data_IF_323349014545
#
_entry.id   IF_323349014545
#
_cell.length_a   1.000
_cell.length_b   1.000
_cell.length_c   1.000
_cell.angle_alpha   90.00
_cell.angle_beta   90.00
_cell.angle_gamma   90.00
#
_symmetry.space_group_name_H-M   'P 1'
#
loop_
_entity.id
_entity.type
_entity.pdbx_description
1 polymer ?
#
# COMPACT_ATOMS: atom_id res chain seq x y z
N UNK A 1 2.39 -14.39 -1.86
CA UNK A 1 2.89 -12.94 -2.08
C UNK A 1 2.25 -12.45 -3.67
N UNK A 2 1.72 -11.34 -4.00
CA UNK A 2 1.38 -10.86 -5.16
C UNK A 2 2.59 -9.81 -5.31
N UNK A 3 3.72 -10.39 -6.33
CA UNK A 3 4.58 -9.51 -6.52
C UNK A 3 4.05 -8.18 -7.33
N UNK A 4 3.21 -8.44 -8.18
CA UNK A 4 2.25 -6.68 -8.95
C UNK A 4 2.22 -6.04 -7.84
N UNK A 5 1.91 -6.16 -6.33
CA UNK A 5 1.26 -5.47 -5.44
C UNK A 5 2.94 -4.93 -4.71
N UNK A 6 3.93 -5.90 -4.58
CA UNK A 6 5.39 -5.22 -4.38
C UNK A 6 5.76 -4.12 -5.29
N UNK A 7 5.39 -4.41 -6.35
CA UNK A 7 6.03 -3.30 -7.88
C UNK A 7 5.29 -2.13 -7.48
N UNK A 8 3.85 -2.22 -7.02
CA UNK A 8 3.18 -0.91 -6.91
C UNK A 8 3.41 -0.30 -5.73
N UNK A 9 3.90 -1.31 -4.75
CA UNK A 9 4.46 -0.46 -3.20
C UNK A 9 5.82 0.38 -3.79
N UNK A 10 6.70 -0.50 -4.40
CA UNK A 10 7.95 0.36 -4.55
C UNK A 10 7.65 1.20 -5.36
N UNK A 11 6.65 1.44 -6.52
CA UNK A 11 6.58 2.94 -7.46
C UNK A 11 5.65 3.66 -6.54
N UNK A 12 4.84 3.41 -5.30
CA UNK A 12 4.26 4.80 -4.75
C UNK A 12 5.67 5.26 -3.82
N UNK A 13 6.85 4.39 -3.50
CA UNK A 13 7.59 5.22 -2.35
C UNK A 13 8.71 5.87 -3.36
N UNK A 14 8.76 5.28 -4.22
CA UNK A 14 9.99 6.03 -5.01
C UNK A 14 9.14 7.63 -5.85
N UNK A 15 7.93 7.14 -5.99
CA UNK A 15 7.28 8.77 -6.60
C UNK A 15 6.95 9.62 -5.36
N UNK A 16 6.54 8.82 -4.18
CA UNK A 16 6.30 9.74 -2.72
C UNK A 16 7.60 10.59 -2.14
N UNK A 17 8.70 10.00 -2.71
CA UNK A 17 10.08 10.25 -1.36
C UNK A 17 10.90 11.07 -2.80
N UNK A 18 10.39 11.29 -3.61
CA UNK A 18 11.44 12.43 -4.58
C UNK A 18 11.68 13.66 -3.77
N UNK A 19 11.52 14.17 -2.78
CA UNK A 19 11.26 15.28 -1.89
C UNK A 19 13.37 15.06 -1.17
N UNK A 20 13.01 13.88 -1.00
CA UNK A 20 14.35 13.17 -0.23
C UNK A 20 15.76 13.95 -0.62
N UNK A 21 15.81 14.42 -1.92
CA UNK A 21 17.15 15.31 -2.35
C UNK A 21 17.04 17.03 -2.34
N UNK A 22 15.63 16.99 -2.24
CA UNK A 22 15.45 18.82 -2.08
C UNK A 22 14.43 19.11 -0.43
N UNK A 23 14.51 18.45 -0.13
CA UNK A 23 14.10 18.57 1.40
C UNK A 23 14.56 17.61 2.63
N UNK A 24 14.86 18.47 3.73
CA UNK A 24 15.34 18.25 4.96
C UNK A 24 14.11 18.00 5.91
N UNK A 25 13.95 17.44 6.16
CA UNK A 25 12.97 17.50 7.38
C UNK A 25 13.48 16.97 8.84
N UNK A 26 14.17 15.54 9.15
CA UNK A 26 14.44 15.01 9.85
C UNK A 26 15.55 13.84 9.74
N UNK A 27 16.44 13.63 10.43
CA UNK A 27 17.23 12.32 10.12
C UNK A 27 16.38 10.94 10.33
N UNK A 28 15.34 11.12 11.34
CA UNK A 28 14.27 9.98 11.64
C UNK A 28 13.46 9.69 10.19
N UNK A 29 13.45 11.05 9.62
CA UNK A 29 12.43 10.81 8.25
C UNK A 29 12.96 10.97 6.93
N UNK A 30 14.06 10.92 7.27
CA UNK A 30 14.84 10.66 5.70
C UNK A 30 15.58 9.46 5.95
N UNK A 31 15.88 8.95 7.11
CA UNK A 31 16.18 7.09 7.36
C UNK A 31 15.07 6.14 6.95
N UNK A 32 13.76 6.88 7.47
CA UNK A 32 12.97 6.00 7.38
C UNK A 32 12.67 5.93 5.80
N UNK A 33 12.11 7.13 5.24
CA UNK A 33 12.40 6.93 3.31
C UNK A 33 12.85 6.25 2.86
N UNK A 34 14.74 6.22 3.12
CA UNK A 34 15.44 5.34 2.37
C UNK A 34 15.35 4.13 2.69
N UNK A 35 14.91 3.50 4.01
CA UNK A 35 14.33 2.46 4.25
C UNK A 35 13.45 1.45 3.46
N UNK A 36 12.35 2.68 3.37
CA UNK A 36 11.27 1.96 3.02
C UNK A 36 11.03 1.84 0.93
N UNK A 37 12.16 2.66 0.33
CA UNK A 37 12.70 2.63 -0.48
C UNK A 37 13.64 1.06 -0.65
N UNK A 38 14.59 0.98 -0.09
CA UNK A 38 15.68 -0.38 -0.13
C UNK A 38 15.06 -1.15 0.02
N UNK A 39 13.97 -1.43 1.04
CA UNK A 39 13.06 -2.65 1.52
C UNK A 39 12.15 -2.96 0.41
N UNK A 40 11.60 -2.04 -0.19
CA UNK A 40 10.56 -2.13 -1.02
C UNK A 40 11.19 -2.83 -2.64
N UNK A 41 12.56 -2.40 -2.99
CA UNK A 41 13.18 -2.47 -4.06
C UNK A 41 13.96 -4.14 -3.80
N UNK A 42 14.52 -4.72 -2.67
CA UNK A 42 14.73 -5.48 -2.09
C UNK A 42 13.95 -6.35 -2.32
N UNK A 43 12.49 -6.49 -2.13
CA UNK A 43 11.54 -7.45 -2.08
C UNK A 43 11.26 -7.65 -3.46
N UNK A 44 11.11 -6.45 -3.91
CA UNK A 44 10.61 -6.84 -5.62
C UNK A 44 11.96 -7.98 -6.37
N UNK A 45 13.28 -7.82 -5.89
CA UNK A 45 14.76 -8.02 -6.91
C UNK A 45 14.41 -9.37 -6.29
N UNK A 46 14.03 -9.96 -4.98
CA UNK A 46 13.77 -11.19 -4.22
C UNK A 46 12.73 -11.99 -5.09
N UNK A 47 11.57 -11.33 -5.29
CA UNK A 47 10.39 -12.67 -5.96
C UNK A 47 10.91 -11.92 -7.15
N UNK A 48 11.41 -11.46 -8.12
CA UNK A 48 11.18 -11.28 -9.41
C UNK A 48 13.02 -12.17 -9.96
N UNK A 49 13.69 -11.78 -9.56
CA UNK A 49 14.91 -12.48 -9.79
C UNK A 49 15.56 -13.83 -8.59
N UNK A 50 16.03 -13.29 -7.79
CA UNK A 50 16.81 -14.29 -6.67
C UNK A 50 15.83 -15.48 -6.49
N UNK A 51 14.70 -15.47 -6.20
CA UNK A 51 13.17 -16.15 -5.94
C UNK A 51 12.74 -16.63 -7.06
N UNK A 52 12.77 -16.35 -8.30
CA UNK A 52 11.78 -16.40 -9.19
C UNK A 52 10.99 -17.59 -9.77
N UNK A 53 11.64 -18.74 -9.09
CA UNK A 53 11.11 -20.02 -9.53
C UNK A 53 10.01 -20.47 -8.35
N UNK A 54 9.85 -19.91 -7.24
CA UNK A 54 8.77 -19.85 -6.40
C UNK A 54 8.23 -19.10 -6.59
N UNK A 55 7.88 -17.99 -7.29
CA UNK A 55 6.80 -16.93 -7.60
C UNK A 55 6.02 -17.66 -8.37
N UNK A 56 4.55 -17.36 -8.13
CA UNK A 56 3.43 -18.04 -8.71
C UNK A 56 2.81 -16.99 -9.66
N UNK A 57 3.24 -16.72 -10.99
CA UNK A 57 2.96 -16.08 -11.95
C UNK A 57 1.15 -16.19 -12.23
N UNK A 58 0.91 -17.74 -12.44
CA UNK A 58 -0.41 -18.25 -12.68
C UNK A 58 -1.25 -17.72 -11.80
N UNK A 59 -1.56 -17.69 -10.76
CA UNK A 59 -2.31 -16.60 -9.69
C UNK A 59 -2.47 -15.67 -9.65
N UNK A 60 -1.09 -14.90 -9.82
CA UNK A 60 -0.88 -13.42 -9.80
C UNK A 60 -1.62 -12.55 -10.91
N UNK A 61 -3.17 -12.57 -11.50
CA UNK A 61 -3.23 -12.78 -12.65
C UNK A 61 -3.86 -10.95 -12.75
N UNK A 62 -3.67 -9.97 -11.55
CA UNK A 62 -4.51 -8.83 -11.62
C UNK A 62 -3.88 -8.05 -12.81
N UNK A 63 -4.45 -7.11 -13.70
CA UNK A 63 -4.07 -6.16 -14.19
C UNK A 63 -3.68 -4.62 -13.59
N UNK A 64 -2.77 -4.88 -13.38
CA UNK A 64 -2.23 -3.32 -12.36
C UNK A 64 -2.29 -2.31 -13.32
N UNK A 65 -2.49 -2.11 -14.77
CA UNK A 65 -2.90 -1.17 -15.71
C UNK A 65 -4.12 -0.76 -15.13
N UNK A 66 -4.89 -1.40 -14.93
CA UNK A 66 -6.55 -0.23 -14.20
C UNK A 66 -6.02 0.17 -12.96
N UNK A 67 -4.91 -0.12 -12.27
CA UNK A 67 -4.97 0.90 -10.83
C UNK A 67 -3.72 2.15 -11.36
N UNK A 68 -2.97 1.55 -12.19
CA UNK A 68 -1.54 3.21 -12.51
C UNK A 68 -2.14 4.09 -13.24
N UNK A 69 -2.88 3.65 -14.12
CA UNK A 69 -3.89 4.74 -15.31
C UNK A 69 -4.63 5.42 -14.18
N UNK A 70 -6.09 5.13 -13.82
CA UNK A 70 -6.89 5.76 -12.87
C UNK A 70 -6.30 6.70 -11.73
N UNK A 71 -4.90 6.21 -11.30
CA UNK A 71 -4.46 6.94 -10.49
C UNK A 71 -3.47 7.85 -11.02
N UNK A 72 -2.75 7.92 -11.94
CA UNK A 72 -2.57 8.76 -12.99
C UNK A 72 -3.25 10.29 -13.31
N UNK A 73 -4.60 9.52 -13.77
CA UNK A 73 -5.64 10.68 -14.43
C UNK A 73 -5.73 11.37 -13.19
N UNK A 74 -6.57 10.27 -12.32
CA UNK A 74 -6.87 11.04 -10.42
C UNK A 74 -5.69 12.16 -9.98
N UNK A 75 -5.01 11.78 -10.22
CA UNK A 75 -3.27 12.60 -9.71
C UNK A 75 -3.37 13.49 -10.76
N UNK A 76 -3.00 14.00 -11.64
CA UNK A 76 -3.27 15.01 -13.19
C UNK A 76 -4.45 15.96 -12.78
N UNK A 77 -5.47 15.84 -12.59
CA UNK A 77 -6.95 16.10 -12.88
C UNK A 77 -7.34 17.02 -11.09
N UNK A 78 -6.54 16.63 -9.91
CA UNK A 78 -7.14 16.73 -8.70
C UNK A 78 -5.81 16.09 -7.73
N UNK A 79 -5.81 17.33 -7.70
CA UNK A 79 -4.38 17.26 -7.23
C UNK A 79 -4.27 19.33 -6.03
N UNK A 80 -3.34 19.47 -5.26
CA UNK A 80 -3.32 20.39 -4.57
C UNK A 80 -1.95 21.63 -4.86
N UNK A 81 -1.46 21.02 -5.73
CA UNK A 81 -0.48 22.30 -6.85
C UNK A 81 -0.09 21.64 -8.01
N UNK A 82 -0.04 22.20 -8.78
CA UNK A 82 0.35 21.38 -10.70
C UNK A 82 1.58 21.70 -10.63
N UNK A 83 2.40 20.98 -10.09
CA UNK A 83 3.83 20.94 -9.80
C UNK A 83 4.25 19.58 -10.07
N UNK A 84 5.18 18.98 -10.91
CA UNK A 84 5.62 17.78 -10.70
C UNK A 84 6.35 17.08 -9.61
N UNK A 85 6.64 17.76 -8.52
CA UNK A 85 6.29 17.04 -7.45
C UNK A 85 5.24 16.63 -6.48
N UNK A 86 4.31 17.87 -6.97
CA UNK A 86 2.78 17.68 -5.97
C UNK A 86 2.09 16.41 -6.84
N UNK A 87 2.14 16.59 -7.83
CA UNK A 87 1.42 15.47 -8.72
C UNK A 87 1.96 14.17 -8.75
N UNK A 88 3.46 13.92 -8.60
CA UNK A 88 3.70 12.53 -8.33
C UNK A 88 3.57 11.92 -6.82
N UNK A 89 3.60 13.01 -5.77
CA UNK A 89 3.08 13.01 -4.34
C UNK A 89 1.50 12.26 -4.64
N UNK A 90 0.99 13.41 -5.37
CA UNK A 90 -0.54 12.69 -4.95
C UNK A 90 -0.94 11.32 -5.58
N UNK A 91 -0.26 11.07 -7.00
CA UNK A 91 -0.50 10.09 -7.58
C UNK A 91 0.17 9.17 -6.61
N UNK A 92 1.28 9.05 -5.89
CA UNK A 92 1.54 7.94 -5.11
C UNK A 92 0.61 7.76 -3.77
N UNK A 93 -0.04 9.05 -3.34
CA UNK A 93 -1.53 8.83 -2.32
C UNK A 93 -2.63 7.90 -2.69
N UNK A 94 -3.09 8.12 -3.90
CA UNK A 94 -3.97 7.49 -5.07
C UNK A 94 -3.72 6.22 -5.20
N UNK A 95 -2.16 5.81 -5.87
CA UNK A 95 -1.88 4.53 -6.10
C UNK A 95 -1.75 3.60 -4.40
N UNK A 96 -1.16 4.26 -3.58
CA UNK A 96 -1.03 3.15 -2.57
C UNK A 96 -2.37 2.80 -1.86
N UNK A 97 -3.55 3.78 -1.89
CA UNK A 97 -4.78 3.32 -1.58
C UNK A 97 -5.59 2.09 -2.12
N UNK A 98 -4.97 1.47 -3.42
CA UNK A 98 -5.18 0.39 -4.78
C UNK A 98 -4.34 -0.57 -4.34
N UNK A 99 -2.80 -0.09 -3.96
CA UNK A 99 -1.62 -1.05 -4.27
C UNK A 99 -1.97 -2.65 -3.77
N UNK A 100 -2.67 -2.78 -3.08
CA UNK A 100 -2.81 -3.85 -2.36
C UNK A 100 -3.51 -4.67 -3.07
N UNK A 101 -4.77 -4.36 -3.69
CA UNK A 101 -5.48 -4.70 -4.72
C UNK A 101 -4.83 -6.40 -5.51
N UNK A 102 -3.92 -6.31 -6.38
CA UNK A 102 -3.60 -8.00 -6.63
C UNK A 102 -3.18 -8.67 -5.53
N UNK A 103 -2.57 -8.37 -4.18
CA UNK A 103 -2.08 -9.25 -3.15
C UNK A 103 -3.64 -9.46 -2.60
N UNK A 104 -4.98 -8.99 -2.47
CA UNK A 104 -6.07 -9.46 -1.70
C UNK A 104 -6.75 -10.48 -2.55
N UNK A 105 -6.60 -9.95 -4.36
CA UNK A 105 -7.09 -11.03 -5.49
C UNK A 105 -6.51 -12.19 -5.71
N UNK A 106 -4.85 -12.19 -5.15
CA UNK A 106 -4.28 -13.62 -5.29
C UNK A 106 -4.80 -14.67 -4.07
N UNK A 107 -5.11 -13.87 -2.66
CA UNK A 107 -5.62 -14.53 -1.34
C UNK A 107 -6.94 -15.06 -2.03
N UNK A 108 -8.05 -14.51 -2.78
CA UNK A 108 -9.48 -15.22 -3.21
C UNK A 108 -9.14 -15.92 -4.29
N UNK A 109 -8.04 -15.89 -5.30
CA UNK A 109 -8.13 -17.52 -5.99
C UNK A 109 -7.57 -18.34 -5.45
N UNK A 110 -6.57 -18.24 -4.35
CA UNK A 110 -5.74 -19.51 -3.77
C UNK A 110 -6.53 -20.06 -3.09
N UNK A 111 -7.55 -19.52 -2.18
CA UNK A 111 -8.62 -20.08 -1.36
C UNK A 111 -8.10 -19.98 -0.02
N UNK A 112 -6.51 -19.79 -0.12
CA UNK A 112 -5.65 -19.94 1.31
C UNK A 112 -4.93 -18.80 1.59
N UNK A 113 -4.96 -18.00 3.29
CA UNK A 113 -3.19 -17.21 3.27
C UNK A 113 -3.02 -17.77 4.27
N UNK A 114 -1.41 -17.53 3.86
CA UNK A 114 -0.45 -18.31 5.05
C UNK A 114 -0.58 -17.79 6.42
N UNK A 115 -0.20 -18.13 7.74
CA UNK A 115 -0.45 -17.53 8.41
C UNK A 115 0.35 -15.92 8.67
N UNK A 116 1.59 -16.63 7.92
CA UNK A 116 2.88 -15.36 7.88
C UNK A 116 2.46 -14.03 7.16
N UNK A 117 1.59 -14.59 6.02
CA UNK A 117 1.10 -13.16 4.93
C UNK A 117 -0.02 -13.09 5.74
N UNK A 118 -0.60 -13.49 6.74
CA UNK A 118 -1.98 -12.89 7.09
C UNK A 118 -1.71 -11.73 7.92
N UNK A 119 -0.24 -11.98 8.99
CA UNK A 119 0.32 -11.17 9.93
C UNK A 119 0.75 -9.98 9.11
N UNK A 120 1.17 -10.50 7.66
CA UNK A 120 1.94 -8.74 6.99
C UNK A 120 0.78 -8.37 6.69
N UNK A 121 -0.21 -8.59 6.04
CA UNK A 121 -1.41 -7.74 5.47
C UNK A 121 -2.24 -7.43 6.89
N UNK A 122 -2.01 -7.74 8.01
CA UNK A 122 -2.76 -7.14 9.12
C UNK A 122 -1.99 -6.09 9.52
N UNK A 123 -0.53 -6.15 9.80
CA UNK A 123 0.29 -5.19 10.03
C UNK A 123 0.11 -4.04 8.72
N UNK A 124 -0.10 -4.27 7.58
CA UNK A 124 -0.18 -3.48 6.54
C UNK A 124 -1.47 -2.83 6.74
N UNK A 125 -2.54 -3.43 6.83
CA UNK A 125 -3.73 -2.41 7.21
C UNK A 125 -3.89 -1.54 8.38
N UNK A 126 -3.23 -2.42 9.41
CA UNK A 126 -3.14 -1.47 10.90
C UNK A 126 -2.28 0.09 10.77
N UNK A 127 -1.04 -0.03 10.08
CA UNK A 127 -0.57 1.11 10.05
C UNK A 127 -1.38 1.96 9.46
N UNK A 128 -2.47 1.87 8.52
CA UNK A 128 -3.36 2.81 7.72
C UNK A 128 -4.64 3.40 8.48
N UNK A 129 -5.25 2.19 9.83
CA UNK A 129 -5.68 2.84 10.30
C UNK A 129 -5.31 3.70 11.77
N UNK A 130 -3.92 3.39 12.27
CA UNK A 130 -3.35 4.41 12.95
C UNK A 130 -2.71 5.52 12.08
N UNK A 131 -2.66 5.88 10.97
CA UNK A 131 -2.65 6.79 10.09
C UNK A 131 -4.05 8.13 9.72
N UNK A 132 -5.22 7.08 10.16
CA UNK A 132 -6.59 7.78 10.27
C UNK A 132 -6.81 8.48 11.52
N UNK A 133 -6.36 7.66 12.66
CA UNK A 133 -6.17 8.23 14.02
C UNK A 133 -5.48 9.65 14.17
N UNK A 134 -3.97 10.01 13.39
CA UNK A 134 -3.33 10.54 13.57
C UNK A 134 -3.89 11.47 12.88
N UNK A 135 -4.75 11.44 11.90
CA UNK A 135 -5.13 12.85 11.33
C UNK A 135 -5.99 13.05 11.74
N UNK A 136 -6.80 12.55 12.80
CA UNK A 136 -8.37 12.85 13.79
C UNK A 136 -7.24 13.81 14.32
N UNK A 137 -6.23 13.68 15.14
CA UNK A 137 -5.14 14.31 16.08
C UNK A 137 -4.93 15.80 15.34
N UNK A 138 -4.16 15.76 14.11
CA UNK A 138 -3.47 16.71 13.66
C UNK A 138 -4.38 17.72 13.48
N UNK A 139 -5.89 17.46 12.94
CA UNK A 139 -7.24 18.26 12.97
C UNK A 139 -7.16 19.32 13.84
N UNK A 140 -7.32 18.41 15.24
CA UNK A 140 -8.08 19.21 16.35
C UNK A 140 -6.74 19.81 17.19
N UNK A 141 -5.58 19.21 17.24
CA UNK A 141 -4.27 20.01 17.64
C UNK A 141 -3.57 20.57 16.91
N UNK A 142 -3.35 20.81 15.53
CA UNK A 142 -2.85 21.47 14.31
C UNK A 142 -3.44 22.38 13.64
N UNK A 143 -4.71 22.15 13.20
CA UNK A 143 -5.31 22.55 12.47
C UNK A 143 -5.88 22.66 10.88
N UNK A 144 -4.67 21.05 10.61
CA UNK A 144 -4.11 20.57 9.49
C UNK A 144 -4.82 19.58 8.91
N UNK A 145 -5.53 19.65 7.58
CA UNK A 145 -6.54 18.98 6.85
C UNK A 145 -5.97 18.54 5.67
N UNK A 146 -5.28 17.58 5.42
CA UNK A 146 -5.13 17.04 3.62
C UNK A 146 -6.46 15.81 3.33
N UNK A 147 -7.10 16.64 2.46
CA UNK A 147 -8.85 15.81 1.77
C UNK A 147 -7.98 14.83 1.07
N UNK A 148 -6.91 15.26 -0.12
CA UNK A 148 -6.98 14.37 -0.67
C UNK A 148 -6.06 13.02 -0.07
N UNK A 149 -5.28 13.03 1.40
CA UNK A 149 -4.44 12.13 2.11
C UNK A 149 -5.60 11.17 2.89
N UNK A 150 -6.75 12.61 3.16
CA UNK A 150 -8.13 11.56 4.51
C UNK A 150 -8.43 10.46 3.17
N UNK A 151 -9.22 10.97 2.29
CA UNK A 151 -9.70 10.30 1.00
C UNK A 151 -9.64 9.06 0.73
N UNK A 152 -8.32 9.73 0.38
CA UNK A 152 -7.52 8.07 0.06
C UNK A 152 -7.11 7.06 0.97
N UNK A 153 -6.60 7.79 2.18
CA UNK A 153 -6.76 6.76 3.59
C UNK A 153 -7.93 5.89 3.71
N UNK A 154 -9.06 6.77 3.70
CA UNK A 154 -10.34 5.99 4.16
C UNK A 154 -10.64 4.83 2.73
N UNK A 155 -10.82 4.79 1.83
CA UNK A 155 -10.50 4.07 0.89
C UNK A 155 -9.29 3.29 0.95
N UNK A 156 -8.26 3.04 1.01
CA UNK A 156 -7.52 1.92 1.79
C UNK A 156 -7.75 1.18 2.97
N UNK A 157 -8.39 2.04 3.92
CA UNK A 157 -8.76 1.22 4.93
C UNK A 157 -9.81 -0.02 4.76
N UNK A 158 -11.00 0.83 3.77
CA UNK A 158 -12.28 0.03 3.65
C UNK A 158 -11.88 -1.53 3.06
N UNK A 159 -10.84 -1.15 2.31
CA UNK A 159 -10.22 -2.27 1.37
C UNK A 159 -9.70 -3.45 2.44
N UNK A 160 -9.31 -3.33 3.92
CA UNK A 160 -8.65 -3.80 4.28
C UNK A 160 -10.14 -3.97 5.06
N UNK A 161 -10.73 -4.13 5.61
CA UNK A 161 -11.97 -4.34 6.27
C UNK A 161 -12.65 -5.79 6.36
N UNK A 162 -12.85 -6.10 5.03
CA UNK A 162 -12.92 -7.59 4.67
C UNK A 162 -12.04 -8.30 5.86
N UNK A 163 -10.71 -7.78 5.17
CA UNK A 163 -9.42 -8.69 5.39
C UNK A 163 -9.69 -8.77 7.18
N UNK A 164 -10.00 -8.21 7.79
CA UNK A 164 -9.20 -7.88 8.76
C UNK A 164 -10.70 -8.70 9.59
N UNK A 165 -11.63 -8.33 9.07
CA UNK A 165 -12.72 -9.40 9.61
C UNK A 165 -12.28 -11.02 9.44
N UNK A 166 -11.88 -11.18 8.55
CA UNK A 166 -11.73 -12.62 8.04
C UNK A 166 -10.34 -13.40 9.35
N UNK A 167 -9.47 -12.00 9.33
CA UNK A 167 -7.91 -12.49 10.18
C UNK A 167 -8.44 -12.58 11.61
N UNK A 168 -9.36 -11.74 12.32
CA UNK A 168 -9.71 -11.72 13.53
C UNK A 168 -11.01 -13.35 13.82
N UNK A 169 -11.32 -13.13 12.96
CA UNK A 169 -12.45 -14.37 13.29
C UNK A 169 -11.96 -15.58 12.84
N UNK A 170 -10.93 -16.19 11.75
CA UNK A 170 -10.33 -17.56 11.88
C UNK A 170 -8.97 -17.42 12.06
N UNK A 171 -7.72 -16.27 11.91
CA UNK A 171 -6.49 -16.73 11.87
C UNK A 171 -6.29 -16.04 13.61
N UNK A 172 -6.94 -15.46 14.14
CA UNK A 172 -6.07 -15.70 15.77
C UNK A 172 -7.14 -16.63 16.37
N UNK A 173 -8.02 -17.36 15.66
CA UNK A 173 -8.57 -18.34 16.51
C UNK A 173 -7.89 -19.75 16.04
N UNK A 174 -6.38 -19.78 15.84
CA UNK A 174 -6.07 -20.71 14.82
C UNK A 174 -6.41 -21.67 13.67
N UNK A 175 -7.65 -21.05 13.23
CA UNK A 175 -8.37 -21.84 11.82
C UNK A 175 -7.43 -20.92 10.56
N UNK A 176 -7.46 -21.74 9.45
CA UNK A 176 -7.00 -21.54 8.48
C UNK A 176 -7.84 -19.96 7.90
N UNK A 177 -7.24 -18.76 7.52
CA UNK A 177 -8.19 -17.93 6.00
C UNK A 177 -8.50 -18.51 5.18
N UNK A 178 -10.02 -19.54 5.12
CA UNK A 178 -10.34 -19.72 3.98
C UNK A 178 -11.70 -18.27 3.29
N UNK A 179 -11.99 -18.16 1.88
CA UNK A 179 -12.39 -17.20 1.77
C UNK A 179 -13.99 -17.47 1.51
N UNK A 180 -14.81 -17.40 1.61
CA UNK A 180 -16.47 -17.86 1.38
C UNK A 180 -16.09 -17.83 -0.18
N UNK A 181 -16.64 -18.93 -0.86
CA UNK A 181 -17.03 -19.26 -2.44
C UNK A 181 -18.01 -18.50 -2.58
#
# INVERSE_FOLDING_TARGET
ISGKSQILFAIVYTTRYLDLVTTYISAYNTFMKIVFIVTSYVTVFLMYVKFKATYDHNHDTFRIEFLILPASVLALLINNEFTVIEVLWTFSIYLESVAILPQLFLVSKTGEAESITSHYLFALGSYRGLYLLNWIYRYYAESHADLIAIVAGLVQTILYCDFFYLYITKVLKGKKLQLPA
#
